data_IF_176981544775
#
_entry.id   IF_176981544775
#
_cell.length_a   1.000
_cell.length_b   1.000
_cell.length_c   1.000
_cell.angle_alpha   90.00
_cell.angle_beta   90.00
_cell.angle_gamma   90.00
#
_symmetry.space_group_name_H-M   'P 1'
#
loop_
_entity.id
_entity.type
_entity.pdbx_description
1 polymer ?
#
# COMPACT_ATOMS: atom_id res chain seq x y z
N UNK A 1 6.19 34.37 -4.09
CA UNK A 1 5.93 32.90 -4.32
C UNK A 1 4.08 33.00 -4.47
N UNK A 2 3.19 32.25 -5.22
CA UNK A 2 2.30 32.14 -5.82
C UNK A 2 1.68 30.86 -4.18
N UNK A 3 1.10 30.94 -3.10
CA UNK A 3 0.80 30.12 -2.32
C UNK A 3 -0.27 29.11 -3.30
N UNK A 4 1.24 28.00 -3.20
CA UNK A 4 -0.19 26.52 -3.73
C UNK A 4 -0.62 25.91 -3.11
N UNK A 5 -2.11 25.98 -3.98
CA UNK A 5 -3.50 25.49 -3.29
C UNK A 5 -3.11 24.57 -2.94
N UNK A 6 -3.96 24.44 -0.98
CA UNK A 6 -4.27 23.02 -0.64
C UNK A 6 -5.49 22.74 -1.25
N UNK A 7 -5.21 20.79 -1.57
CA UNK A 7 -6.22 20.51 -2.25
C UNK A 7 -7.09 20.21 -1.47
N UNK A 8 -8.56 20.31 -1.75
CA UNK A 8 -9.84 20.12 -0.52
C UNK A 8 -10.02 18.65 -0.69
N UNK A 9 -10.29 17.69 0.79
CA UNK A 9 -10.41 16.28 0.27
C UNK A 9 -11.91 16.18 0.92
N UNK A 10 -12.93 15.13 0.40
CA UNK A 10 -13.87 14.56 1.07
C UNK A 10 -13.88 13.02 1.18
N UNK A 11 -14.02 12.01 1.96
CA UNK A 11 -13.86 10.72 2.08
C UNK A 11 -15.39 10.38 2.12
N UNK A 12 -15.43 9.10 1.52
CA UNK A 12 -16.22 8.21 1.65
C UNK A 12 -16.13 6.74 2.31
N UNK A 13 -16.71 7.04 3.43
CA UNK A 13 -16.32 6.00 4.20
C UNK A 13 -15.75 6.54 5.81
N UNK A 14 -16.51 6.31 6.75
CA UNK A 14 -15.98 6.62 8.40
C UNK A 14 -15.63 5.07 8.78
N UNK A 15 -14.75 3.89 8.51
CA UNK A 15 -14.59 3.07 9.00
C UNK A 15 -13.32 3.36 9.42
N UNK A 16 -12.56 1.88 9.76
CA UNK A 16 -11.10 1.41 9.88
C UNK A 16 -9.80 2.20 9.22
N UNK A 17 -10.57 1.91 8.25
CA UNK A 17 -9.66 2.74 6.79
C UNK A 17 -9.38 4.03 6.84
N UNK A 18 -10.25 4.72 7.06
CA UNK A 18 -10.07 6.24 7.26
C UNK A 18 -9.68 7.21 8.32
N UNK A 19 -10.43 5.98 9.46
CA UNK A 19 -9.66 6.87 10.88
C UNK A 19 -8.23 6.69 11.15
N UNK A 20 -7.69 5.21 10.89
CA UNK A 20 -6.34 4.21 10.99
C UNK A 20 -5.59 4.70 10.05
N UNK A 21 -5.81 4.29 8.66
CA UNK A 21 -4.68 4.40 7.39
C UNK A 21 -4.88 5.87 6.62
N UNK A 22 -5.52 6.66 6.90
CA UNK A 22 -5.71 8.15 6.13
C UNK A 22 -5.58 9.09 6.64
N UNK A 23 -6.51 9.55 7.76
CA UNK A 23 -6.40 10.75 8.23
C UNK A 23 -5.38 10.86 9.06
N UNK A 24 -4.84 9.99 10.27
CA UNK A 24 -3.46 10.37 10.86
C UNK A 24 -2.60 10.70 9.97
N UNK A 25 -1.86 10.16 8.82
CA UNK A 25 -1.23 10.72 8.03
C UNK A 25 -1.93 12.03 7.00
N UNK A 26 -3.13 12.48 6.84
CA UNK A 26 -3.42 13.86 6.01
C UNK A 26 -3.29 14.75 6.99
N UNK A 27 -3.86 14.73 8.43
CA UNK A 27 -3.92 16.12 9.22
C UNK A 27 -2.27 16.25 9.66
N UNK A 28 -1.42 15.50 8.79
CA UNK A 28 0.28 16.41 9.55
C UNK A 28 0.18 17.05 8.34
N UNK A 29 -0.28 17.25 6.76
CA UNK A 29 0.14 17.71 5.86
C UNK A 29 -1.05 18.86 5.29
N UNK A 30 -1.14 19.82 6.59
CA UNK A 30 -2.20 20.85 6.76
C UNK A 30 -1.97 21.41 5.21
N UNK A 31 -0.53 22.10 5.10
CA UNK A 31 -0.12 22.67 3.81
C UNK A 31 -0.87 22.68 2.49
N UNK A 32 -0.68 21.16 2.58
CA UNK A 32 -0.86 20.47 1.05
C UNK A 32 -3.01 19.81 0.88
N UNK A 33 -2.86 19.75 2.22
CA UNK A 33 -4.68 18.88 2.19
C UNK A 33 -5.47 19.53 3.30
N UNK A 34 -6.77 19.83 3.13
CA UNK A 34 -7.49 20.29 3.97
C UNK A 34 -8.92 19.43 4.33
N UNK A 35 -9.03 17.92 4.74
CA UNK A 35 -10.37 17.88 4.94
C UNK A 35 -11.80 18.55 5.22
N UNK A 36 -12.50 18.15 4.83
CA UNK A 36 -13.55 18.86 4.31
C UNK A 36 -14.72 18.14 4.78
N UNK A 37 -15.35 17.12 4.36
CA UNK A 37 -16.39 16.31 4.51
C UNK A 37 -16.38 14.55 4.56
N UNK A 38 -16.86 14.10 5.27
CA UNK A 38 -16.90 12.65 5.54
C UNK A 38 -17.95 11.79 5.38
N UNK A 39 -18.40 11.59 4.30
CA UNK A 39 -19.83 10.73 4.12
C UNK A 39 -19.75 9.13 5.13
N UNK A 40 -21.13 8.74 5.90
CA UNK A 40 -20.90 7.67 6.55
C UNK A 40 -22.41 7.10 6.24
N UNK A 41 -22.46 5.76 5.85
CA UNK A 41 -23.86 5.25 5.24
C UNK A 41 -24.67 4.96 6.56
N UNK A 42 -23.55 4.74 7.59
CA UNK A 42 -24.98 4.57 8.96
C UNK A 42 -24.16 5.11 9.97
N UNK A 43 -25.15 6.53 10.32
CA UNK A 43 -24.62 7.24 11.11
C UNK A 43 -24.75 6.75 12.80
N UNK A 44 -25.39 5.26 12.69
CA UNK A 44 -25.91 4.72 14.20
C UNK A 44 -24.64 3.81 14.92
N UNK A 45 -23.89 3.52 13.69
CA UNK A 45 -23.17 2.74 13.91
C UNK A 45 -21.55 3.45 13.93
N UNK A 46 -21.21 4.59 14.06
CA UNK A 46 -20.08 5.07 14.68
C UNK A 46 -19.59 5.47 15.67
N UNK A 47 -18.48 4.70 15.56
CA UNK A 47 -17.17 4.47 16.95
C UNK A 47 -16.20 5.35 17.20
N UNK A 48 -15.93 6.08 15.65
CA UNK A 48 -14.61 7.01 15.67
C UNK A 48 -15.15 8.39 15.89
N UNK A 49 -14.07 9.09 16.62
CA UNK A 49 -14.23 10.15 17.07
C UNK A 49 -14.70 11.29 16.23
N UNK A 50 -14.72 12.73 16.33
CA UNK A 50 -14.90 13.12 14.88
C UNK A 50 -13.80 14.35 15.28
N UNK A 51 -13.26 14.64 13.87
CA UNK A 51 -12.71 16.33 14.36
C UNK A 51 -13.20 17.43 14.07
N UNK A 52 -13.10 18.39 14.91
CA UNK A 52 -14.16 19.13 14.83
C UNK A 52 -14.62 19.86 13.73
N UNK A 53 -13.34 20.47 12.80
CA UNK A 53 -13.08 21.14 11.43
C UNK A 53 -13.71 20.49 10.11
N UNK A 54 -14.21 18.89 10.76
CA UNK A 54 -14.75 18.39 9.75
C UNK A 54 -16.17 17.72 9.71
N UNK A 55 -17.16 18.32 8.62
CA UNK A 55 -18.45 17.64 8.38
C UNK A 55 -18.56 16.68 8.02
N UNK A 56 -19.30 15.85 9.14
CA UNK A 56 -19.82 14.62 8.86
C UNK A 56 -21.57 14.03 8.25
N UNK A 57 -21.54 13.42 7.56
CA UNK A 57 -22.68 13.37 6.42
C UNK A 57 -23.73 11.96 6.04
N UNK A 58 -24.29 11.89 6.29
CA UNK A 58 -25.20 10.51 5.54
C UNK A 58 -25.92 10.87 4.16
N UNK A 59 -25.54 11.90 3.25
CA UNK A 59 -25.96 12.27 2.26
C UNK A 59 -24.14 12.84 1.11
N UNK A 60 -24.63 12.26 0.41
CA UNK A 60 -23.31 11.71 -0.50
C UNK A 60 -22.94 12.48 -1.41
N UNK A 61 -24.22 13.31 -1.85
CA UNK A 61 -24.60 14.44 -2.69
C UNK A 61 -23.47 15.90 -2.43
N UNK A 62 -23.60 15.88 -0.85
CA UNK A 62 -22.80 17.12 -0.30
C UNK A 62 -21.19 16.68 -0.39
N UNK A 63 -20.99 15.41 -0.91
CA UNK A 63 -19.36 15.40 -1.44
C UNK A 63 -19.56 15.73 -3.11
N UNK A 64 -20.31 14.76 -3.84
CA UNK A 64 -20.30 14.75 -5.06
C UNK A 64 -20.47 15.95 -5.50
N UNK A 65 -21.66 16.87 -5.02
CA UNK A 65 -22.14 18.35 -5.50
C UNK A 65 -21.39 19.36 -4.60
N UNK A 66 -20.14 19.45 -3.88
CA UNK A 66 -19.41 20.46 -3.10
C UNK A 66 -18.35 20.58 -4.25
N UNK A 67 -18.61 22.14 -4.88
CA UNK A 67 -17.42 22.60 -5.90
C UNK A 67 -16.14 23.17 -5.49
N UNK A 68 -15.90 22.78 -3.81
CA UNK A 68 -14.43 23.26 -3.21
C UNK A 68 -13.84 22.05 -2.93
N UNK A 69 -14.34 20.98 -2.46
CA UNK A 69 -13.89 19.52 -3.25
C UNK A 69 -13.39 18.99 -4.28
N UNK A 70 -11.68 19.10 -4.10
CA UNK A 70 -11.06 18.52 -5.50
C UNK A 70 -10.57 17.45 -5.38
N UNK A 71 -10.65 16.28 -4.54
CA UNK A 71 -10.44 14.86 -4.46
C UNK A 71 -11.41 14.24 -3.54
N UNK A 72 -11.40 13.08 -3.86
CA UNK A 72 -12.70 12.21 -2.64
C UNK A 72 -11.58 10.69 -2.89
N UNK A 73 -11.74 10.60 -1.69
CA UNK A 73 -11.18 9.10 -1.37
C UNK A 73 -12.10 8.20 -0.62
N UNK A 74 -12.15 7.20 -1.30
CA UNK A 74 -13.06 6.07 -1.38
C UNK A 74 -12.87 4.85 -0.34
N UNK A 75 -13.06 4.96 1.01
CA UNK A 75 -12.46 3.89 1.79
C UNK A 75 -13.68 3.18 2.40
N UNK A 76 -14.29 2.25 1.54
CA UNK A 76 -15.47 1.23 1.72
C UNK A 76 -15.18 -0.21 1.24
N UNK A 77 -15.34 -0.95 1.14
CA UNK A 77 -15.29 -2.12 0.73
C UNK A 77 -14.68 -2.50 -0.44
N UNK A 78 -14.26 -3.27 -1.04
CA UNK A 78 -14.00 -3.51 -2.42
C UNK A 78 -15.21 -3.83 -3.24
N UNK A 79 -16.23 -3.79 -2.95
CA UNK A 79 -17.48 -4.37 -4.32
C UNK A 79 -18.11 -3.20 -4.20
N UNK A 80 -17.93 -2.19 -3.30
CA UNK A 80 -18.57 -0.75 -4.09
C UNK A 80 -17.11 0.51 -4.31
N UNK A 81 -15.89 -0.30 -4.60
CA UNK A 81 -15.06 0.51 -4.98
C UNK A 81 -15.17 1.18 -6.26
N UNK A 82 -15.72 0.41 -7.11
CA UNK A 82 -16.26 0.38 -8.59
C UNK A 82 -17.15 2.15 -8.83
N UNK A 83 -18.27 1.42 -8.39
CA UNK A 83 -19.53 2.35 -8.75
C UNK A 83 -19.15 3.96 -7.62
N UNK A 84 -19.14 3.92 -6.40
CA UNK A 84 -17.94 5.20 -5.73
C UNK A 84 -17.38 5.66 -6.66
N UNK A 85 -15.85 5.28 -7.23
CA UNK A 85 -15.09 5.71 -7.55
C UNK A 85 -15.39 6.72 -8.79
N UNK A 86 -16.77 5.63 -9.80
CA UNK A 86 -16.97 6.28 -11.11
C UNK A 86 -18.23 7.42 -10.67
N UNK A 87 -18.55 7.52 -9.62
CA UNK A 87 -19.54 8.82 -8.91
C UNK A 87 -19.00 9.81 -8.99
N UNK A 88 -17.84 9.50 -8.22
CA UNK A 88 -17.04 10.74 -7.99
C UNK A 88 -16.21 11.29 -9.10
N UNK A 89 -15.45 10.23 -10.11
CA UNK A 89 -15.22 10.96 -11.43
C UNK A 89 -15.92 11.64 -12.33
N UNK A 90 -17.26 10.85 -12.29
CA UNK A 90 -18.99 11.56 -13.57
C UNK A 90 -18.96 13.25 -12.56
N UNK A 91 -18.47 13.24 -11.32
CA UNK A 91 -18.75 14.99 -10.84
C UNK A 91 -17.45 15.10 -10.92
N UNK A 92 -16.40 15.41 -11.80
CA UNK A 92 -15.23 16.04 -12.06
C UNK A 92 -14.64 16.58 -11.10
N UNK A 93 -14.37 14.61 -9.79
CA UNK A 93 -13.26 15.16 -8.67
C UNK A 93 -11.84 13.63 -8.65
N UNK A 94 -10.78 14.22 -8.30
CA UNK A 94 -9.44 13.25 -8.70
C UNK A 94 -10.41 12.41 -7.59
N UNK A 95 -9.57 11.20 -7.57
CA UNK A 95 -10.29 9.73 -6.98
C UNK A 95 -8.44 8.90 -6.36
N UNK A 96 -8.55 8.75 -4.68
CA UNK A 96 -7.91 7.42 -4.42
C UNK A 96 -9.10 6.86 -3.65
N UNK A 97 -8.59 5.61 -4.02
CA UNK A 97 -9.01 4.29 -3.72
C UNK A 97 -8.25 3.63 -3.08
N UNK A 98 -8.92 2.31 -2.02
CA UNK A 98 -8.39 1.80 -1.05
C UNK A 98 -8.43 0.69 -1.95
N UNK A 99 -7.30 0.13 -1.24
CA UNK A 99 -6.85 -1.47 -1.94
C UNK A 99 -8.13 -2.27 -1.10
N UNK A 100 -8.20 -3.24 -1.68
CA UNK A 100 -7.53 -3.88 -3.36
C UNK A 100 -8.89 -2.82 -3.84
N UNK A 101 -7.74 -2.92 -5.21
CA UNK A 101 -8.35 -1.28 -6.48
C UNK A 101 -10.10 -1.53 -6.61
N UNK A 102 -9.93 -2.71 -7.40
CA UNK A 102 -11.52 -3.14 -7.97
C UNK A 102 -11.44 -4.60 -8.02
N UNK A 103 -12.97 -5.06 -7.97
CA UNK A 103 -13.17 -6.83 -7.86
C UNK A 103 -12.24 -7.22 -9.63
N UNK A 104 -12.34 -6.36 -10.31
CA UNK A 104 -11.60 -6.87 -11.70
C UNK A 104 -11.03 -6.10 -12.81
N UNK A 105 -10.46 -6.54 -13.25
CA UNK A 105 -9.30 -6.06 -14.37
C UNK A 105 -10.25 -4.91 -15.38
N UNK A 106 -11.31 -5.62 -15.59
CA UNK A 106 -12.09 -4.90 -16.60
C UNK A 106 -13.01 -3.66 -15.81
N UNK A 107 -13.07 -3.65 -14.76
CA UNK A 107 -13.81 -2.43 -13.91
C UNK A 107 -12.94 -1.34 -13.50
N UNK A 108 -10.86 -1.85 -13.21
CA UNK A 108 -10.14 -0.99 -12.86
C UNK A 108 -9.68 -0.05 -14.60
N UNK A 109 -9.75 -0.77 -16.28
CA UNK A 109 -9.82 -0.68 -16.98
C UNK A 109 -10.54 0.45 -17.51
N UNK A 110 -11.89 0.18 -16.72
CA UNK A 110 -13.00 1.22 -17.43
C UNK A 110 -12.89 2.59 -16.69
N UNK A 111 -12.71 2.39 -15.28
CA UNK A 111 -12.15 3.41 -14.59
C UNK A 111 -10.85 4.53 -14.91
N UNK A 112 -9.67 3.74 -15.38
CA UNK A 112 -8.94 3.88 -15.65
C UNK A 112 -8.74 5.15 -17.15
N UNK A 113 -9.89 4.60 -18.21
CA UNK A 113 -10.16 5.15 -18.96
C UNK A 113 -10.90 6.35 -19.22
N UNK A 114 -12.16 6.27 -17.81
CA UNK A 114 -12.85 7.46 -17.73
C UNK A 114 -12.37 8.29 -17.39
N UNK A 115 -11.26 8.30 -16.36
CA UNK A 115 -10.68 9.48 -15.19
C UNK A 115 -9.43 9.99 -16.73
N UNK A 116 -9.07 9.13 -17.48
CA UNK A 116 -7.85 9.83 -18.96
C UNK A 116 -8.93 10.73 -19.50
N UNK A 117 -10.10 10.29 -19.91
CA UNK A 117 -11.01 10.88 -20.52
C UNK A 117 -11.06 12.35 -19.71
N UNK A 118 -11.66 12.57 -18.54
CA UNK A 118 -12.08 13.57 -17.76
C UNK A 118 -10.70 14.38 -17.39
N UNK A 119 -9.28 14.00 -17.91
CA UNK A 119 -7.98 14.51 -17.42
C UNK A 119 -7.98 14.78 -16.03
N UNK A 120 -8.98 13.56 -15.33
CA UNK A 120 -8.78 13.25 -13.91
C UNK A 120 -7.47 12.53 -13.40
N UNK A 121 -7.08 12.36 -12.34
CA UNK A 121 -6.21 11.37 -11.41
C UNK A 121 -7.01 10.71 -10.63
N UNK A 122 -7.04 9.59 -10.76
CA UNK A 122 -7.26 8.01 -10.32
C UNK A 122 -6.17 7.26 -9.19
N UNK A 123 -6.34 6.62 -8.37
CA UNK A 123 -5.21 6.16 -7.98
C UNK A 123 -5.52 5.23 -6.95
N UNK A 124 -4.99 3.54 -6.76
CA UNK A 124 -5.30 2.70 -6.00
C UNK A 124 -4.14 3.27 -4.58
N UNK A 125 -4.64 3.11 -3.06
CA UNK A 125 -3.96 3.30 -1.90
C UNK A 125 -3.17 2.68 -1.82
N UNK A 126 -2.42 2.26 -2.47
CA UNK A 126 -0.60 1.27 -2.25
C UNK A 126 0.24 2.02 -1.51
N UNK A 127 -0.12 1.98 -0.19
CA UNK A 127 0.41 2.56 1.19
C UNK A 127 2.26 1.69 1.32
N UNK A 128 2.35 0.40 1.15
CA UNK A 128 3.22 -0.42 1.34
C UNK A 128 4.20 -0.18 0.14
N UNK A 129 4.76 0.85 -0.57
CA UNK A 129 5.52 1.05 -1.52
C UNK A 129 6.30 2.04 -0.28
N UNK A 130 6.12 2.59 0.11
CA UNK A 130 6.63 3.29 1.39
C UNK A 130 6.83 2.75 2.91
N UNK A 131 6.49 1.23 2.99
CA UNK A 131 7.16 0.16 4.34
C UNK A 131 9.16 0.38 3.94
N UNK A 132 9.03 0.61 5.35
CA UNK A 132 10.72 1.03 5.56
C UNK A 132 11.65 -0.20 4.79
N UNK A 133 10.91 -1.49 5.41
CA UNK A 133 11.99 -2.59 4.64
C UNK A 133 12.07 -2.87 3.41
N UNK A 134 11.24 -2.46 2.49
CA UNK A 134 11.04 -2.35 1.45
C UNK A 134 11.80 -1.11 0.47
N UNK A 135 11.81 -0.04 0.64
CA UNK A 135 12.74 1.41 0.77
C UNK A 135 14.45 1.34 0.87
N UNK A 136 14.41 0.32 2.34
CA UNK A 136 15.86 0.19 2.44
C UNK A 136 16.51 -0.93 1.68
N UNK A 137 15.54 -1.80 0.93
CA UNK A 137 15.82 -2.54 -0.02
C UNK A 137 16.34 -2.01 -1.47
N UNK A 138 15.45 -1.43 -1.48
CA UNK A 138 15.48 -0.29 -2.79
C UNK A 138 16.84 0.41 -2.86
N UNK A 139 17.44 1.19 -1.46
CA UNK A 139 18.44 1.76 -1.20
C UNK A 139 19.43 1.19 -1.30
N UNK A 140 19.94 -0.26 -0.80
CA UNK A 140 20.67 -1.40 -0.84
C UNK A 140 20.65 -1.31 -2.75
N UNK A 141 20.37 -2.11 -3.10
CA UNK A 141 20.43 -2.06 -4.23
C UNK A 141 20.48 -0.89 -5.57
N UNK A 142 20.17 0.18 -5.20
CA UNK A 142 20.72 1.23 -5.96
C UNK A 142 22.28 1.50 -5.40
N UNK A 143 22.58 1.04 -4.09
CA UNK A 143 24.05 1.66 -3.71
C UNK A 143 25.06 0.80 -4.85
N UNK A 144 24.65 -0.55 -5.66
CA UNK A 144 25.56 -1.03 -6.33
C UNK A 144 26.08 -2.20 -6.04
N UNK A 145 26.32 -1.93 -4.35
CA UNK A 145 27.31 -3.07 -3.32
C UNK A 145 26.47 -4.38 -3.91
N UNK A 146 25.56 -4.86 -4.18
CA UNK A 146 25.36 -6.27 -4.58
C UNK A 146 25.79 -6.73 -5.93
N UNK A 147 26.12 -5.72 -6.88
CA UNK A 147 26.44 -5.79 -8.43
C UNK A 147 25.15 -6.62 -9.11
N UNK A 148 24.82 -7.17 -9.73
CA UNK A 148 23.82 -7.32 -10.79
C UNK A 148 22.69 -8.36 -10.04
N UNK A 149 21.72 -8.27 -9.59
CA UNK A 149 20.99 -8.71 -9.15
C UNK A 149 20.12 -10.50 -10.13
N UNK A 150 20.23 -11.16 -9.06
CA UNK A 150 20.27 -12.77 -9.36
C UNK A 150 18.84 -13.24 -8.94
N UNK A 151 18.52 -12.75 -7.26
CA UNK A 151 17.59 -13.08 -6.73
C UNK A 151 16.83 -12.05 -5.38
N UNK A 152 15.39 -12.00 -5.08
CA UNK A 152 14.82 -11.22 -4.47
C UNK A 152 13.89 -12.20 -4.05
N UNK A 153 14.01 -12.29 -2.82
CA UNK A 153 13.13 -12.74 -1.94
C UNK A 153 12.16 -12.01 -1.15
N UNK A 154 10.39 -12.12 -1.41
CA UNK A 154 9.92 -11.36 -0.08
C UNK A 154 9.17 -12.17 0.68
N UNK A 155 8.92 -11.88 1.91
CA UNK A 155 7.99 -12.86 2.78
C UNK A 155 7.39 -11.90 3.61
N UNK A 156 5.92 -12.11 3.38
CA UNK A 156 4.65 -11.45 4.26
C UNK A 156 4.33 -12.80 5.57
N UNK A 157 4.43 -13.34 6.09
CA UNK A 157 4.20 -14.21 6.53
C UNK A 157 2.97 -14.48 7.52
N UNK A 158 2.13 -15.34 8.13
CA UNK A 158 1.61 -14.90 9.54
C UNK A 158 1.19 -16.45 9.89
N UNK A 159 1.18 -16.60 11.46
CA UNK A 159 0.93 -18.01 12.14
C UNK A 159 -0.72 -17.39 12.23
N UNK A 160 -1.34 -18.03 11.36
CA UNK A 160 -3.04 -17.87 11.60
C UNK A 160 -4.15 -19.14 11.29
N UNK A 161 -3.75 -19.93 11.71
CA UNK A 161 -4.08 -21.59 12.10
C UNK A 161 -5.51 -21.53 11.96
N UNK A 162 -6.17 -20.79 12.68
CA UNK A 162 -7.64 -20.70 12.93
C UNK A 162 -8.41 -19.76 12.48
N UNK A 163 -8.15 -19.09 11.66
CA UNK A 163 -9.21 -18.12 10.87
C UNK A 163 -10.62 -18.21 10.51
N UNK A 164 -11.35 -17.54 11.65
CA UNK A 164 -12.91 -18.14 11.58
C UNK A 164 -13.39 -18.33 9.98
N UNK A 165 -14.51 -19.45 9.75
CA UNK A 165 -14.77 -19.66 8.49
C UNK A 165 -16.00 -18.76 8.30
N UNK A 166 -15.68 -17.57 8.00
CA UNK A 166 -16.55 -16.01 7.40
C UNK A 166 -17.11 -16.62 6.31
N UNK A 167 -16.44 -17.22 5.38
CA UNK A 167 -16.60 -17.77 3.78
C UNK A 167 -16.86 -19.32 3.76
N UNK A 168 -18.22 -19.47 3.35
CA UNK A 168 -18.85 -20.62 2.79
C UNK A 168 -18.38 -21.01 0.91
N UNK A 169 -18.18 -19.57 0.50
CA UNK A 169 -17.99 -19.50 -1.05
C UNK A 169 -16.77 -18.98 -1.39
N UNK A 170 -15.95 -19.49 -2.33
CA UNK A 170 -14.78 -18.75 -2.81
C UNK A 170 -14.99 -17.73 -3.70
N UNK A 171 -14.45 -16.35 -2.96
CA UNK A 171 -14.87 -14.80 -3.47
C UNK A 171 -13.25 -14.46 -3.75
N UNK A 172 -13.03 -13.81 -5.59
CA UNK A 172 -11.44 -13.80 -5.24
C UNK A 172 -10.89 -12.86 -4.84
N UNK A 173 -11.51 -11.38 -4.69
CA UNK A 173 -11.28 -10.11 -3.98
C UNK A 173 -11.55 -10.43 -2.68
N UNK A 174 -11.99 -11.72 -2.48
CA UNK A 174 -11.93 -11.53 -0.43
C UNK A 174 -10.75 -12.56 -0.24
N UNK A 175 -10.02 -13.01 -1.27
CA UNK A 175 -8.92 -13.67 -1.16
C UNK A 175 -7.68 -13.14 -0.49
N UNK A 176 -6.96 -14.17 0.28
CA UNK A 176 -5.72 -13.36 0.84
C UNK A 176 -4.49 -13.04 -0.35
N UNK A 177 -4.88 -13.65 -1.46
CA UNK A 177 -3.58 -13.41 -2.32
C UNK A 177 -3.99 -11.96 -2.84
N UNK A 178 -5.80 -11.68 -3.19
CA UNK A 178 -6.10 -10.30 -3.78
C UNK A 178 -6.05 -9.31 -2.37
N UNK A 179 -6.19 -9.54 -0.96
CA UNK A 179 -6.69 -8.37 0.36
C UNK A 179 -5.01 -8.53 0.10
N UNK A 180 -4.10 -8.97 0.42
CA UNK A 180 -2.60 -8.99 0.71
C UNK A 180 -1.67 -8.82 -0.02
N UNK A 181 -1.71 -10.13 -1.10
CA UNK A 181 -1.00 -9.45 -2.52
C UNK A 181 -1.05 -8.72 -3.57
N UNK A 182 -1.65 -8.02 -3.35
CA UNK A 182 -1.70 -7.03 -4.34
C UNK A 182 -0.68 -5.74 -3.56
N UNK A 183 -0.54 -5.61 -2.60
CA UNK A 183 0.23 -4.86 -1.82
C UNK A 183 1.97 -5.29 -2.24
N UNK A 184 2.08 -6.65 -2.08
CA UNK A 184 3.43 -7.25 -2.43
C UNK A 184 3.92 -7.32 -3.60
N UNK A 185 3.07 -7.41 -4.40
CA UNK A 185 2.71 -7.03 -5.85
C UNK A 185 3.30 -6.05 -6.92
N UNK A 186 2.27 -4.95 -5.69
CA UNK A 186 2.59 -3.51 -6.24
C UNK A 186 4.24 -3.28 -5.79
N UNK A 187 4.39 -3.53 -4.77
CA UNK A 187 5.90 -3.04 -4.66
C UNK A 187 6.64 -3.95 -5.79
N UNK A 188 6.79 -4.78 -5.85
CA UNK A 188 7.64 -5.63 -7.05
C UNK A 188 7.61 -4.70 -8.40
N UNK A 189 6.53 -4.51 -8.74
CA UNK A 189 5.91 -3.97 -10.24
C UNK A 189 6.09 -2.84 -9.93
N UNK A 190 5.88 -1.69 -9.24
CA UNK A 190 6.68 -0.55 -9.00
C UNK A 190 7.83 -0.36 -9.03
N UNK A 191 8.45 -1.01 -8.59
CA UNK A 191 10.20 -0.73 -8.63
C UNK A 191 10.81 -1.38 -10.10
N UNK A 192 10.40 -2.69 -10.21
CA UNK A 192 11.09 -3.50 -11.33
C UNK A 192 9.81 -3.26 -13.05
N UNK A 193 8.86 -2.92 -12.48
CA UNK A 193 8.04 -2.81 -13.58
C UNK A 193 7.36 -4.46 -14.12
N UNK A 194 6.64 -4.44 -15.07
CA UNK A 194 6.41 -5.94 -15.91
C UNK A 194 7.08 -6.51 -15.86
N UNK A 195 6.79 -7.91 -15.35
CA UNK A 195 7.53 -8.94 -15.66
C UNK A 195 7.54 -9.79 -16.75
N UNK A 196 8.47 -10.38 -17.46
CA UNK A 196 8.14 -11.29 -19.18
C UNK A 196 7.55 -12.26 -18.35
N UNK A 197 7.69 -13.07 -17.36
CA UNK A 197 6.71 -13.96 -17.51
C UNK A 197 6.27 -14.37 -15.76
N UNK A 198 5.31 -15.39 -15.08
CA UNK A 198 4.76 -15.28 -13.85
C UNK A 198 4.77 -17.05 -13.36
N UNK A 199 5.49 -17.54 -12.60
CA UNK A 199 4.97 -18.98 -11.81
C UNK A 199 4.51 -18.86 -10.58
N UNK A 200 3.38 -19.38 -10.84
CA UNK A 200 2.09 -19.51 -8.96
C UNK A 200 2.46 -20.22 -8.80
N UNK A 201 2.14 -20.73 -7.31
CA UNK A 201 1.65 -21.93 -6.66
C UNK A 201 0.51 -21.12 -5.62
N UNK A 202 -0.98 -21.24 -5.70
CA UNK A 202 -1.48 -20.35 -4.51
C UNK A 202 -2.99 -21.21 -4.21
N UNK A 203 -2.34 -21.73 -2.88
CA UNK A 203 -3.14 -22.83 -1.71
C UNK A 203 -4.49 -22.36 -1.01
N UNK A 204 -5.62 -23.47 -0.49
CA UNK A 204 -6.35 -23.44 0.67
C UNK A 204 -5.72 -24.68 1.49
N UNK A 205 -5.09 -24.21 1.99
CA UNK A 205 -4.84 -25.05 3.17
C UNK A 205 -5.39 -24.89 4.49
N UNK A 206 -6.06 -24.14 4.66
CA UNK A 206 -6.98 -24.23 6.09
C UNK A 206 -8.91 -24.85 5.76
N UNK A 207 -8.24 -25.49 3.90
CA UNK A 207 -9.47 -26.14 4.14
C UNK A 207 -9.98 -26.16 2.48
N UNK A 208 -11.16 -27.21 1.89
CA UNK A 208 -11.47 -26.78 0.51
C UNK A 208 -12.74 -26.19 0.79
N UNK A 209 -13.16 -25.20 -0.44
CA UNK A 209 -13.69 -24.02 -0.19
C UNK A 209 -13.92 -22.54 0.49
N UNK A 210 -12.60 -22.71 1.27
CA UNK A 210 -11.74 -21.95 1.87
C UNK A 210 -11.92 -20.61 0.82
N UNK A 211 -10.90 -19.59 1.14
CA UNK A 211 -9.95 -18.61 0.63
C UNK A 211 -8.98 -19.10 0.62
N UNK A 212 -8.24 -18.88 -0.67
CA UNK A 212 -6.65 -19.56 -0.63
C UNK A 212 -6.05 -18.46 1.09
N UNK A 213 -4.92 -18.69 1.18
CA UNK A 213 -3.96 -18.72 2.92
C UNK A 213 -2.79 -18.93 2.31
N UNK A 214 -2.29 -19.30 1.15
CA UNK A 214 -1.00 -19.67 0.78
C UNK A 214 -0.71 -19.32 -0.83
N UNK A 215 0.41 -18.36 -0.84
CA UNK A 215 1.03 -18.01 -2.34
C UNK A 215 2.32 -17.78 -2.26
N UNK A 216 2.80 -18.28 -3.65
CA UNK A 216 4.31 -18.35 -4.19
C UNK A 216 3.95 -18.25 -5.31
N UNK A 217 4.98 -16.42 -5.65
CA UNK A 217 4.76 -16.38 -7.14
C UNK A 217 6.23 -15.90 -7.23
N UNK A 218 6.49 -16.76 -8.38
CA UNK A 218 7.73 -15.84 -9.04
C UNK A 218 8.02 -15.27 -10.06
N UNK A 219 8.47 -14.24 -10.30
CA UNK A 219 8.06 -13.13 -11.01
C UNK A 219 9.29 -12.59 -11.99
N UNK A 220 9.74 -13.14 -13.11
CA UNK A 220 10.98 -12.76 -13.93
C UNK A 220 11.04 -11.62 -14.83
N UNK A 221 12.55 -11.03 -14.69
CA UNK A 221 12.88 -9.78 -15.27
C UNK A 221 14.17 -10.61 -15.78
N UNK A 222 14.77 -11.16 -16.73
CA UNK A 222 15.73 -11.54 -17.76
C UNK A 222 15.82 -12.66 -16.83
N UNK A 223 17.09 -12.65 -16.11
CA UNK A 223 17.92 -13.10 -15.00
C UNK A 223 17.81 -12.46 -13.86
N UNK A 224 16.47 -12.04 -13.68
CA UNK A 224 16.60 -11.85 -11.93
C UNK A 224 15.30 -12.78 -11.86
N UNK A 225 15.34 -13.18 -10.51
CA UNK A 225 14.10 -14.06 -10.41
C UNK A 225 13.30 -13.03 -9.02
N UNK A 226 12.36 -12.62 -8.79
CA UNK A 226 11.63 -11.90 -7.78
C UNK A 226 10.72 -12.91 -7.29
N UNK A 227 10.56 -13.47 -6.16
CA UNK A 227 9.70 -14.49 -5.47
C UNK A 227 8.92 -13.82 -4.38
N UNK A 228 7.64 -14.03 -4.36
CA UNK A 228 6.58 -12.89 -3.63
C UNK A 228 5.93 -14.35 -3.05
N UNK A 229 6.02 -14.50 -1.63
CA UNK A 229 5.41 -15.67 -0.74
C UNK A 229 4.66 -15.20 0.22
N UNK A 230 3.57 -15.76 0.55
CA UNK A 230 3.31 -16.00 2.14
C UNK A 230 2.28 -16.78 2.48
N UNK A 231 2.56 -17.47 3.48
CA UNK A 231 1.74 -18.70 4.05
C UNK A 231 1.29 -17.62 5.76
N UNK A 232 -0.22 -18.30 5.76
CA UNK A 232 -1.02 -18.28 7.49
C UNK A 232 -0.42 -19.52 8.52
N UNK A 233 0.36 -20.48 7.75
CA UNK A 233 1.38 -21.44 8.84
C UNK A 233 2.64 -21.54 8.63
N UNK A 234 3.10 -20.08 9.18
CA UNK A 234 4.70 -20.09 9.29
C UNK A 234 4.55 -19.74 10.95
N UNK A 235 4.85 -20.38 11.67
CA UNK A 235 5.08 -20.22 13.03
C UNK A 235 6.43 -19.24 13.38
N UNK A 236 7.22 -19.58 12.64
CA UNK A 236 8.32 -18.27 12.30
C UNK A 236 8.46 -18.04 11.60
N UNK A 237 8.38 -16.35 11.51
CA UNK A 237 8.27 -16.07 9.80
C UNK A 237 9.51 -15.92 9.17
N UNK A 238 9.97 -16.47 8.05
CA UNK A 238 11.19 -16.22 7.31
C UNK A 238 11.59 -14.38 7.19
N UNK A 239 12.79 -14.24 6.63
CA UNK A 239 13.20 -12.68 6.91
C UNK A 239 12.22 -12.30 5.56
N UNK A 240 11.55 -10.45 6.09
CA UNK A 240 10.82 -10.18 4.96
C UNK A 240 11.72 -9.70 3.55
N UNK A 241 12.45 -9.74 3.79
CA UNK A 241 13.26 -9.77 2.24
C UNK A 241 14.92 -10.24 2.53
N UNK A 242 15.03 -10.99 1.07
CA UNK A 242 16.60 -11.88 1.11
C UNK A 242 16.66 -11.40 -0.16
N UNK A 243 18.23 -10.69 -0.76
CA UNK A 243 18.34 -10.28 -1.92
C UNK A 243 19.81 -10.57 -2.14
N UNK A 244 19.83 -11.23 -3.20
CA UNK A 244 20.93 -12.04 -3.69
C UNK A 244 21.30 -11.39 -5.20
N UNK A 245 23.09 -10.64 -5.20
CA UNK A 245 23.42 -10.67 -6.52
C UNK A 245 24.78 -11.04 -6.31
N UNK A 246 25.41 -11.04 -7.56
CA UNK A 246 26.97 -11.55 -8.11
C UNK A 246 28.06 -10.74 -6.71
N UNK A 247 27.71 -9.78 -6.45
CA UNK A 247 28.87 -9.19 -5.56
C UNK A 247 28.79 -9.57 -4.20
N UNK A 248 27.21 -9.97 -3.38
CA UNK A 248 26.65 -9.89 -2.34
C UNK A 248 25.31 -10.35 -2.22
N UNK A 249 24.88 -10.27 -0.72
CA UNK A 249 23.17 -10.50 -0.33
C UNK A 249 23.02 -9.44 0.52
N UNK A 250 21.94 -9.23 1.07
CA UNK A 250 21.15 -8.31 1.82
C UNK A 250 20.22 -9.05 2.55
N UNK A 251 20.14 -9.01 4.10
CA UNK A 251 18.64 -9.66 4.35
C UNK A 251 18.47 -8.48 5.44
N UNK A 252 16.91 -8.41 5.55
CA UNK A 252 16.28 -7.93 6.17
C UNK A 252 14.93 -8.82 6.96
N UNK A 253 15.14 -8.72 8.42
CA UNK A 253 15.06 -9.98 9.35
C UNK A 253 13.09 -9.23 9.22
N UNK A 254 12.96 -7.95 9.31
CA UNK A 254 11.90 -7.33 10.34
C UNK A 254 10.98 -7.06 8.63
N UNK A 255 9.76 -6.97 9.34
CA UNK A 255 8.66 -6.22 8.44
C UNK A 255 8.51 -4.40 8.95
N UNK A 256 8.32 -3.74 7.56
CA UNK A 256 8.03 -2.39 8.63
C UNK A 256 6.94 -2.54 9.71
N UNK A 257 7.12 -1.20 10.66
CA UNK A 257 6.52 -1.43 11.88
C UNK A 257 5.01 0.09 11.65
N UNK A 258 5.42 0.15 10.53
CA UNK A 258 3.88 1.58 10.56
C UNK A 258 2.61 1.09 10.95
N UNK A 259 2.30 -0.66 10.53
CA UNK A 259 0.69 -1.04 10.47
C UNK A 259 0.51 -1.36 11.95
N UNK A 260 2.03 -2.17 12.40
CA UNK A 260 1.76 -2.45 14.13
C UNK A 260 1.26 -1.45 14.75
N UNK A 261 1.97 -0.10 15.50
CA UNK A 261 1.83 0.94 15.69
C UNK A 261 0.47 1.47 15.30
N UNK A 262 0.06 1.50 14.31
CA UNK A 262 -1.64 2.35 14.00
C UNK A 262 -2.19 0.97 14.62
N UNK A 263 -2.31 -0.58 14.80
CA UNK A 263 -3.53 -1.16 15.24
C UNK A 263 -3.22 -1.25 16.71
N UNK A 264 -2.08 -0.53 17.18
CA UNK A 264 -1.98 -0.05 18.86
C UNK A 264 -2.71 1.36 18.95
N UNK A 265 -3.12 2.23 18.12
CA UNK A 265 -3.62 3.51 18.09
C UNK A 265 -1.87 4.58 18.28
N UNK A 266 -1.26 3.69 18.10
CA UNK A 266 0.23 4.42 17.77
C UNK A 266 0.30 5.48 16.98
N UNK A 267 0.01 6.88 16.86
CA UNK A 267 -0.27 7.40 15.89
C UNK A 267 0.93 8.64 14.64
N UNK A 268 1.26 8.86 13.97
CA UNK A 268 2.11 8.97 13.12
C UNK A 268 2.63 10.64 13.72
N UNK A 269 1.93 11.13 14.39
CA UNK A 269 2.26 12.37 15.28
C UNK A 269 3.27 11.81 15.99
N UNK A 270 3.84 10.66 16.43
CA UNK A 270 4.69 10.79 17.23
C UNK A 270 6.36 10.42 16.31
N UNK A 271 7.10 10.78 17.01
CA UNK A 271 8.69 10.49 16.51
C UNK A 271 8.85 9.48 16.43
N UNK A 272 8.83 8.44 17.16
CA UNK A 272 9.58 7.55 17.02
C UNK A 272 8.38 6.37 16.58
N UNK A 273 7.47 6.93 15.72
CA UNK A 273 6.08 6.19 15.56
C UNK A 273 6.86 5.32 13.64
N UNK A 274 6.84 3.69 13.71
CA UNK A 274 7.01 2.93 12.72
C UNK A 274 8.75 3.05 12.42
N UNK A 275 9.39 3.71 13.57
CA UNK A 275 10.47 3.76 13.11
C UNK A 275 11.45 2.19 13.60
N UNK A 276 12.69 2.04 13.42
CA UNK A 276 13.33 0.25 13.57
C UNK A 276 14.20 0.90 15.06
N UNK A 277 14.56 -0.09 15.20
CA UNK A 277 15.31 0.13 16.35
C UNK A 277 16.82 -0.89 15.91
N UNK A 278 17.84 -0.24 16.19
CA UNK A 278 19.53 -0.86 15.69
C UNK A 278 18.93 -2.70 15.84
N UNK A 279 18.63 -3.27 16.76
CA UNK A 279 18.49 -4.74 16.69
C UNK A 279 17.71 -4.95 15.42
N UNK A 280 16.93 -4.32 14.50
CA UNK A 280 16.14 -4.71 13.36
C UNK A 280 16.81 -4.11 12.40
N UNK A 281 17.94 -3.70 11.78
CA UNK A 281 18.56 -3.28 10.66
C UNK A 281 19.23 -4.36 10.07
N UNK A 282 18.81 -4.41 8.42
CA UNK A 282 18.83 -5.40 8.21
C UNK A 282 20.43 -5.51 8.08
N UNK A 283 21.10 -6.93 7.18
CA UNK A 283 22.85 -7.06 7.36
C UNK A 283 22.94 -7.17 5.87
N UNK A 284 23.85 -6.18 5.86
CA UNK A 284 24.12 -6.26 3.79
C UNK A 284 26.03 -7.23 3.93
N UNK A 285 26.04 -7.75 2.99
CA UNK A 285 27.47 -8.72 3.12
C UNK A 285 27.93 -8.55 1.90
N UNK A 286 29.09 -8.38 1.37
CA UNK A 286 29.51 -8.36 -0.24
C UNK A 286 30.77 -8.03 -0.21
N UNK A 287 31.22 -8.54 -1.34
CA UNK A 287 33.22 -8.14 -1.47
C UNK A 287 32.94 -6.89 -2.44
N UNK A 288 34.02 -6.08 -2.25
CA UNK A 288 34.37 -4.63 -3.07
C UNK A 288 34.89 -5.14 -4.24
N UNK A 289 35.68 -3.90 -5.11
CA UNK A 289 36.63 -4.25 -6.50
C UNK A 289 37.12 -4.56 -6.18
N UNK A 290 38.38 -4.30 -4.51
CA UNK A 290 39.38 -5.26 -4.37
C UNK A 290 39.06 -6.60 -4.06
N UNK A 291 38.21 -7.33 -3.71
CA UNK A 291 38.00 -8.22 -3.59
C UNK A 291 38.10 -9.00 -2.21
N UNK A 292 37.52 -7.67 -1.08
CA UNK A 292 37.58 -7.60 0.54
C UNK A 292 36.41 -7.84 1.09
N UNK A 293 36.14 -8.53 1.76
CA UNK A 293 35.05 -9.27 2.43
C UNK A 293 34.39 -8.05 3.61
N UNK A 294 33.14 -7.66 3.28
CA UNK A 294 32.81 -6.48 4.44
C UNK A 294 31.21 -7.25 4.62
N UNK A 295 30.93 -6.64 6.25
CA UNK A 295 29.64 -6.84 7.08
C UNK A 295 28.98 -5.75 7.27
N UNK A 296 27.91 -5.24 7.57
CA UNK A 296 27.56 -4.26 7.61
C UNK A 296 26.20 -4.44 7.65
N UNK A 297 26.04 -3.73 9.34
CA UNK A 297 23.88 -3.15 9.49
C UNK A 297 23.43 -1.65 8.69
N UNK A 298 22.46 -2.27 7.82
CA UNK A 298 22.06 -1.43 6.77
C UNK A 298 20.85 -0.60 8.04
N UNK A 299 21.57 0.79 8.31
CA UNK A 299 20.39 1.17 9.06
C UNK A 299 18.75 1.31 8.55
N UNK A 300 17.88 0.70 8.41
CA UNK A 300 16.21 1.46 8.40
C UNK A 300 16.21 2.55 7.68
N UNK A 301 15.69 2.60 6.79
CA UNK A 301 14.88 3.63 5.98
C UNK A 301 13.47 4.11 6.30
N UNK A 302 12.97 5.53 6.87
CA UNK A 302 11.88 5.51 7.94
C UNK A 302 11.13 5.45 7.03
N UNK A 303 9.98 5.00 6.61
CA UNK A 303 8.75 4.43 6.16
C UNK A 303 7.48 5.81 6.43
N UNK A 304 7.06 6.03 5.65
CA UNK A 304 5.71 7.30 5.66
C UNK A 304 4.64 6.51 4.62
N UNK A 305 3.52 6.50 5.24
CA UNK A 305 1.87 5.85 4.68
C UNK A 305 1.64 7.16 4.01
N UNK A 306 2.01 8.67 4.14
CA UNK A 306 1.35 9.42 4.03
C UNK A 306 2.04 9.96 2.32
N UNK A 307 3.03 9.65 2.26
CA UNK A 307 3.92 9.90 0.88
C UNK A 307 2.94 9.80 -0.16
N UNK A 308 1.89 8.67 -0.19
CA UNK A 308 1.00 8.76 -1.05
C UNK A 308 0.15 9.49 -1.76
N UNK A 309 -0.17 10.40 -0.44
CA UNK A 309 -0.65 11.80 -0.98
C UNK A 309 0.07 13.03 -1.22
N UNK A 310 1.60 12.51 -0.64
CA UNK A 310 2.66 13.83 -1.42
C UNK A 310 2.99 13.43 -2.76
N UNK A 311 2.61 12.03 -3.46
CA UNK A 311 3.22 12.06 -4.69
C UNK A 311 1.47 12.27 -5.62
N UNK A 312 0.20 12.31 -5.21
CA UNK A 312 -0.75 12.73 -5.23
C UNK A 312 -1.13 14.02 -5.87
N UNK A 313 -0.66 14.71 -4.61
CA UNK A 313 -0.03 16.42 -4.52
C UNK A 313 0.70 16.55 -5.72
N UNK A 314 1.77 16.28 -5.99
CA UNK A 314 2.46 16.33 -7.12
C UNK A 314 2.00 16.43 -8.58
N UNK A 315 1.12 15.33 -8.31
CA UNK A 315 0.56 14.57 -9.78
C UNK A 315 -0.63 15.93 -10.01
N UNK A 316 -1.37 16.22 -9.45
CA UNK A 316 -2.25 17.15 -9.03
C UNK A 316 -1.80 18.47 -9.49
N UNK A 317 -1.38 19.32 -8.43
CA UNK A 317 -0.68 20.54 -8.60
C UNK A 317 0.44 20.81 -9.34
N UNK A 318 1.50 19.87 -9.39
CA UNK A 318 2.90 20.00 -10.13
C UNK A 318 2.87 19.44 -11.31
N UNK A 319 1.86 18.93 -11.84
CA UNK A 319 1.57 18.36 -12.89
C UNK A 319 3.20 17.35 -13.20
N UNK A 320 3.70 16.62 -12.26
CA UNK A 320 4.63 15.82 -12.23
C UNK A 320 4.10 14.44 -13.21
N UNK A 321 4.78 13.95 -13.66
CA UNK A 321 4.95 12.81 -14.39
C UNK A 321 3.91 11.60 -13.43
N UNK A 322 3.17 10.81 -13.81
CA UNK A 322 2.55 9.48 -12.46
C UNK A 322 3.81 8.74 -12.68
N UNK A 323 3.95 8.23 -11.83
CA UNK A 323 4.44 7.15 -11.33
C UNK A 323 4.25 5.53 -11.57
#
# INVERSE_FOLDING_TARGET
>A
MISKKALTIGYIGNGKSTNRYHLPFVVQRKDKFKVKTIYRRNPNNDSWKYIDSVKYTDDIEEILNDSEIDMVVVCTGCDSHYEYSKMVLEHNKHCLVEKPFMESSSQAKEIFSLAKEKGLIISAYQNRRYDSDFLTVQNVIESGKLGDLLELEMHFDYYRPYVPENTHEFKAEMSYLYGHGCHTLDQVISYFGKPDHINYDVRQLLGKGRMNDYFDLDLYYGVLKVSVKSSFFRIKERPSFVVYGKKGMFIKETKDRQEECLKLFYMPHNEDFGKDEPKHYGTLTYYDDNGEYHEEKVKTVDGDYGRVYDDIYEIIVNNKEKL
#
